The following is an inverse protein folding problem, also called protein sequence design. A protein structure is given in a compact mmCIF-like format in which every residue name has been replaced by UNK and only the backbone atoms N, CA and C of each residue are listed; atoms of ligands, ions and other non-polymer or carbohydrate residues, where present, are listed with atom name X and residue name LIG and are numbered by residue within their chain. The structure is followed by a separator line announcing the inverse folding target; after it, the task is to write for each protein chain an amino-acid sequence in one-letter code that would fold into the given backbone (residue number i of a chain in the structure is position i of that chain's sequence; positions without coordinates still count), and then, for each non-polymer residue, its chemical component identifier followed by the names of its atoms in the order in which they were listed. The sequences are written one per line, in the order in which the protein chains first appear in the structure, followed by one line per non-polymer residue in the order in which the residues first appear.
data_IF_365249136236
#
_entry.id   IF_365249136236
#
_cell.length_a   1.000
_cell.length_b   1.000
_cell.length_c   1.000
_cell.angle_alpha   90.00
_cell.angle_beta   90.00
_cell.angle_gamma   90.00
#
_symmetry.space_group_name_H-M   'P 1'
#
loop_
_entity.id
_entity.type
_entity.pdbx_description
1 polymer ?
#
# COMPACT_ATOMS: atom_id res chain seq x y z
N UNK A 1 3.83 15.06 12.59
CA UNK A 1 3.65 16.25 11.62
C UNK A 1 2.62 14.91 10.65
N UNK A 2 1.61 16.03 9.43
CA UNK A 2 1.36 15.34 8.47
C UNK A 2 2.08 14.71 7.40
N UNK A 3 3.00 15.02 7.37
CA UNK A 3 4.39 14.81 6.38
C UNK A 3 5.19 13.14 7.20
N UNK A 4 5.23 13.02 8.43
CA UNK A 4 5.67 11.94 8.92
C UNK A 4 4.73 10.92 9.06
N UNK A 5 3.39 11.37 8.80
CA UNK A 5 2.41 10.06 8.70
C UNK A 5 2.62 9.58 7.65
N UNK A 6 2.53 10.79 6.21
CA UNK A 6 2.29 10.26 5.04
C UNK A 6 3.94 9.33 4.55
N UNK A 7 5.24 9.72 5.46
CA UNK A 7 6.20 9.47 4.82
C UNK A 7 6.14 7.64 5.82
N UNK A 8 5.51 7.40 6.51
CA UNK A 8 4.94 6.33 7.49
C UNK A 8 4.29 4.85 6.38
N UNK A 9 3.45 6.22 6.10
CA UNK A 9 2.38 4.88 4.75
C UNK A 9 3.07 4.76 3.38
N UNK A 10 3.93 5.70 3.29
CA UNK A 10 4.91 5.23 2.15
C UNK A 10 5.77 4.32 2.09
N UNK A 11 6.64 4.32 3.48
CA UNK A 11 7.41 2.73 3.86
C UNK A 11 6.53 2.00 4.01
N UNK A 12 5.60 1.44 4.40
CA UNK A 12 4.52 0.05 4.32
C UNK A 12 4.16 0.23 3.15
N UNK A 13 3.64 0.55 2.30
CA UNK A 13 3.86 0.58 0.61
C UNK A 13 5.20 -0.09 0.23
N UNK A 14 6.59 0.86 0.67
CA UNK A 14 7.29 0.06 -0.03
C UNK A 14 7.26 -1.57 0.72
N UNK A 15 7.32 -1.52 1.81
CA UNK A 15 7.56 -2.72 2.72
C UNK A 15 6.77 -3.83 1.85
N UNK A 16 5.16 -3.73 1.98
CA UNK A 16 4.33 -4.31 0.72
C UNK A 16 4.69 -4.74 -0.35
N UNK A 17 5.31 -4.14 -1.39
CA UNK A 17 5.73 -4.28 -2.73
C UNK A 17 7.23 -5.20 -2.45
N UNK A 18 7.92 -5.31 -1.32
CA UNK A 18 9.31 -5.93 -1.14
C UNK A 18 8.72 -7.36 -1.23
N UNK A 19 7.70 -7.52 -0.45
CA UNK A 19 7.03 -8.82 -0.08
C UNK A 19 6.43 -9.42 -1.45
N UNK A 20 5.62 -8.61 -2.38
CA UNK A 20 5.33 -9.44 -3.46
C UNK A 20 6.40 -10.36 -4.04
N UNK A 21 7.34 -9.64 -4.26
CA UNK A 21 8.83 -10.42 -5.39
C UNK A 21 8.82 -12.54 -4.69
N UNK A 22 8.73 -12.02 -3.17
CA UNK A 22 8.78 -13.25 -2.98
C UNK A 22 7.57 -14.45 -2.89
N UNK A 23 6.31 -14.08 -2.77
CA UNK A 23 4.96 -14.25 -3.12
C UNK A 23 5.01 -14.92 -4.10
N UNK A 24 5.20 -14.28 -5.43
CA UNK A 24 5.20 -14.51 -6.50
C UNK A 24 6.28 -15.30 -7.50
N UNK A 25 7.46 -15.43 -6.55
CA UNK A 25 8.26 -16.44 -6.59
C UNK A 25 8.08 -17.92 -5.70
N UNK A 26 7.07 -17.99 -4.80
CA UNK A 26 6.55 -19.35 -4.16
C UNK A 26 5.46 -19.41 -5.24
N UNK A 27 4.70 -18.64 -5.57
CA UNK A 27 3.03 -18.86 -6.56
C UNK A 27 4.07 -19.56 -7.90
N UNK A 28 4.90 -19.33 -8.53
CA UNK A 28 5.39 -20.26 -9.78
C UNK A 28 5.83 -21.37 -9.18
N UNK A 29 6.50 -21.42 -8.07
CA UNK A 29 7.07 -22.93 -7.81
C UNK A 29 5.98 -23.96 -7.55
N UNK A 30 5.06 -22.98 -6.81
CA UNK A 30 3.46 -23.99 -6.69
C UNK A 30 3.13 -24.66 -7.52
N UNK A 31 2.87 -23.58 -8.42
CA UNK A 31 2.30 -24.06 -9.66
C UNK A 31 3.27 -25.11 -10.89
N UNK A 32 4.63 -24.80 -10.18
CA UNK A 32 5.34 -26.17 -11.46
C UNK A 32 5.31 -27.25 -10.72
N UNK A 33 4.91 -27.73 -9.21
CA UNK A 33 4.81 -28.76 -8.25
C UNK A 33 3.34 -29.44 -8.42
N UNK A 34 2.86 -28.86 -9.24
CA UNK A 34 1.11 -28.95 -9.34
C UNK A 34 0.73 -29.00 -7.80
N UNK A 35 1.32 -27.94 -6.93
CA UNK A 35 0.75 -27.69 -5.61
C UNK A 35 -0.93 -26.55 -5.50
N UNK A 36 -1.84 -27.46 -5.47
CA UNK A 36 -2.96 -26.16 -5.43
C UNK A 36 -2.94 -25.40 -4.06
N UNK A 37 -2.87 -26.21 -3.42
CA UNK A 37 -2.17 -25.46 -1.57
C UNK A 37 -1.64 -24.38 -1.67
N UNK A 38 -0.58 -24.50 -2.14
CA UNK A 38 0.84 -23.49 -2.28
C UNK A 38 0.45 -22.58 -3.22
N UNK A 39 -0.32 -22.84 -4.51
CA UNK A 39 -0.83 -21.68 -5.58
C UNK A 39 -2.07 -21.06 -4.56
N UNK A 40 -3.07 -21.67 -4.27
CA UNK A 40 -4.05 -20.70 -3.48
C UNK A 40 -3.67 -19.70 -2.28
N UNK A 41 -2.50 -20.47 -1.52
CA UNK A 41 -2.01 -19.64 -0.60
C UNK A 41 -1.20 -18.14 -0.61
N UNK A 42 -0.34 -18.48 -1.96
CA UNK A 42 0.61 -17.80 -2.46
C UNK A 42 -0.52 -16.59 -3.16
N UNK A 43 -1.37 -16.76 -4.15
CA UNK A 43 -2.15 -15.76 -5.06
C UNK A 43 -3.09 -15.12 -3.47
N UNK A 44 -3.73 -15.67 -2.57
CA UNK A 44 -4.25 -15.40 -1.15
C UNK A 44 -2.96 -14.01 -0.54
N UNK A 45 -1.93 -14.66 -0.34
CA UNK A 45 -0.92 -13.49 0.13
C UNK A 45 -0.69 -12.36 -1.14
N UNK A 46 -1.02 -12.62 -2.27
CA UNK A 46 -0.53 -11.38 -3.35
C UNK A 46 -1.43 -10.77 -3.23
N UNK A 47 -3.00 -11.31 -3.27
CA UNK A 47 -4.32 -10.22 -3.22
C UNK A 47 -4.20 -9.89 -1.84
N UNK A 48 -4.08 -9.93 -1.04
CA UNK A 48 -3.57 -9.22 0.47
C UNK A 48 -2.83 -8.05 0.71
N UNK A 49 -1.79 -7.94 0.14
CA UNK A 49 -0.33 -7.53 0.11
C UNK A 49 -1.07 -6.33 -1.06
N UNK A 50 -1.79 -6.49 -2.17
CA UNK A 50 -2.13 -5.37 -2.98
C UNK A 50 -3.71 -4.75 -2.91
N UNK A 51 -4.59 -5.29 -1.61
CA UNK A 51 -5.21 -4.73 -0.84
C UNK A 51 -4.45 -3.53 0.10
N UNK A 52 -3.49 -3.97 1.06
CA UNK A 52 -3.07 -2.95 1.55
C UNK A 52 -2.79 -2.15 0.92
N UNK A 53 -1.98 -2.30 -0.06
CA UNK A 53 -0.90 -1.42 -0.68
C UNK A 53 -2.15 -0.21 -1.10
N UNK A 54 -3.39 -0.71 -1.61
CA UNK A 54 -4.51 0.29 -2.45
C UNK A 54 -4.68 1.50 -0.63
N UNK A 55 -5.20 0.20 0.13
CA UNK A 55 -5.75 1.14 1.71
C UNK A 55 -4.56 2.06 2.15
N UNK A 56 -3.57 1.82 1.98
CA UNK A 56 -2.12 3.40 2.45
C UNK A 56 -2.19 3.93 1.11
N UNK A 57 -2.41 4.02 0.26
CA UNK A 57 -2.74 5.21 -1.00
C UNK A 57 -4.09 5.81 -0.62
N UNK A 58 -4.67 5.61 0.08
CA UNK A 58 -5.77 5.88 0.40
C UNK A 58 -6.33 6.89 1.39
N UNK A 59 -5.27 6.54 2.52
CA UNK A 59 -5.13 6.94 3.68
C UNK A 59 -3.94 8.29 3.27
N UNK A 60 -3.12 8.10 1.92
CA UNK A 60 -2.07 9.00 2.08
C UNK A 60 -2.86 10.16 1.27
N UNK A 61 -3.81 9.88 0.51
CA UNK A 61 -4.54 10.68 -0.28
C UNK A 61 -5.48 11.53 0.47
N UNK A 62 -6.01 11.14 1.61
CA UNK A 62 -6.91 11.89 2.70
C UNK A 62 -6.03 12.55 3.75
N UNK A 63 -4.81 12.24 3.97
CA UNK A 63 -3.65 13.33 4.67
C UNK A 63 -3.18 14.56 3.70
N UNK A 64 -2.92 13.96 2.63
CA UNK A 64 -2.93 14.98 1.47
C UNK A 64 -4.24 16.52 1.15
N UNK A 65 -5.45 15.86 0.69
CA UNK A 65 -6.42 16.52 0.87
C UNK A 65 -6.43 17.69 2.32
N UNK A 66 -5.86 16.87 3.35
CA UNK A 66 -6.42 17.64 4.25
C UNK A 66 -5.13 18.80 4.97
N UNK A 67 -4.08 18.34 3.84
CA UNK A 67 -3.02 19.33 3.75
C UNK A 67 -3.65 20.92 2.82
N UNK A 68 -4.05 20.10 1.85
CA UNK A 68 -4.56 21.23 0.56
C UNK A 68 -5.91 22.15 1.69
N UNK A 69 -7.02 21.38 2.74
CA UNK A 69 -7.68 22.49 3.23
C UNK A 69 -6.99 23.39 4.17
N UNK A 70 -6.26 22.89 4.86
CA UNK A 70 -5.47 24.06 5.76
C UNK A 70 -4.74 25.15 5.04
N UNK A 71 -4.20 24.53 3.51
CA UNK A 71 -3.73 25.77 2.90
C UNK A 71 -4.97 26.98 2.39
N UNK A 72 -6.00 26.39 1.87
CA UNK A 72 -6.94 26.95 1.57
C UNK A 72 -7.57 27.71 2.85
N UNK A 73 -8.07 27.35 3.74
CA UNK A 73 -8.27 27.74 5.01
C UNK A 73 -6.91 28.93 5.27
N UNK A 74 -5.65 28.85 5.11
CA UNK A 74 -4.85 29.65 5.62
C UNK A 74 -4.81 31.16 4.65
N UNK A 75 -5.24 30.90 3.17
CA UNK A 75 -5.13 31.90 2.08
C UNK A 75 -6.45 32.58 2.17
N UNK A 76 -7.61 32.07 2.70
CA UNK A 76 -8.59 32.69 2.90
C UNK A 76 -8.56 33.64 4.32
N UNK A 77 -7.37 33.76 5.09
CA UNK A 77 -6.89 34.52 6.43
C UNK A 77 -6.53 35.72 5.97
N UNK A 78 -5.73 35.41 4.40
CA UNK A 78 -4.62 36.70 4.37
C UNK A 78 -5.48 37.37 3.29
N UNK A 79 -5.47 38.94 3.43
CA UNK A 79 -6.47 40.15 3.02
C UNK A 79 -6.17 40.48 1.37
#
# INVERSE_FOLDING_TARGET
MVKTQIKAKQTAIRTSKASMSPNWSAFKLAAKKEDPSGVLSSLSSLLSLSRQIIEEKQKILKLENRISDIIAAAKAQIP
#
